data_IF_422060993681
#
_entry.id   IF_422060993681
#
_cell.length_a   1.000
_cell.length_b   1.000
_cell.length_c   1.000
_cell.angle_alpha   90.00
_cell.angle_beta   90.00
_cell.angle_gamma   90.00
#
_symmetry.space_group_name_H-M   'P 1'
#
loop_
_entity.id
_entity.type
_entity.pdbx_description
1 polymer ?
#
# COMPACT_ATOMS: atom_id res chain seq x y z
N UNK A 1 49.68 -34.89 30.30
CA UNK A 1 49.44 -34.69 29.07
C UNK A 1 49.65 -33.03 28.28
N UNK A 2 50.20 -32.89 27.74
CA UNK A 2 51.01 -31.71 26.99
C UNK A 2 49.73 -30.38 26.48
N UNK A 3 50.42 -29.51 27.37
CA UNK A 3 51.02 -28.43 26.23
C UNK A 3 50.64 -28.08 25.40
N UNK A 4 50.43 -26.84 24.74
CA UNK A 4 51.13 -25.90 24.40
C UNK A 4 49.85 -24.93 23.92
N UNK A 5 49.94 -23.78 24.55
CA UNK A 5 50.92 -22.19 24.34
C UNK A 5 49.86 -21.81 22.85
N UNK A 6 50.05 -20.17 23.31
CA UNK A 6 50.19 -19.14 23.56
C UNK A 6 49.69 -17.74 23.81
N UNK A 7 49.56 -16.49 24.08
CA UNK A 7 49.86 -14.87 24.02
C UNK A 7 49.65 -13.62 22.47
N UNK A 8 48.88 -12.85 23.62
CA UNK A 8 49.22 -11.61 23.37
C UNK A 8 49.03 -10.88 21.76
N UNK A 9 48.75 -9.81 21.81
CA UNK A 9 49.49 -8.61 22.36
C UNK A 9 47.99 -7.37 22.62
N UNK A 10 48.21 -6.41 23.28
CA UNK A 10 47.95 -4.86 23.49
C UNK A 10 47.90 -4.41 22.08
N UNK A 11 47.61 -2.96 22.17
CA UNK A 11 48.22 -1.79 22.42
C UNK A 11 47.49 -0.60 21.31
N UNK A 12 46.76 0.63 21.29
CA UNK A 12 46.12 1.41 20.83
C UNK A 12 47.31 2.74 20.17
N UNK A 13 47.42 2.62 18.74
CA UNK A 13 47.90 4.58 18.90
C UNK A 13 47.13 4.86 17.39
N UNK A 14 46.43 6.14 17.52
CA UNK A 14 46.47 7.32 16.80
C UNK A 14 47.24 7.32 15.49
N UNK A 15 46.59 8.13 14.46
CA UNK A 15 46.42 9.19 13.71
C UNK A 15 45.73 10.30 13.54
N UNK A 16 44.99 11.95 14.04
CA UNK A 16 45.97 12.90 13.91
C UNK A 16 46.23 12.94 12.25
N UNK A 17 45.32 14.37 11.73
CA UNK A 17 45.72 15.46 11.48
C UNK A 17 44.06 15.59 11.15
N UNK A 18 43.76 17.35 11.24
CA UNK A 18 44.07 18.57 11.16
C UNK A 18 44.29 19.48 9.57
N UNK A 19 43.32 19.79 9.19
CA UNK A 19 42.57 21.33 9.64
C UNK A 19 41.66 21.58 8.46
N UNK A 20 41.13 22.70 8.22
CA UNK A 20 40.94 23.96 8.49
C UNK A 20 39.49 24.99 9.03
N UNK A 21 40.03 25.95 9.46
CA UNK A 21 38.43 26.88 9.66
C UNK A 21 39.25 28.17 8.73
N UNK A 22 37.90 28.28 8.23
CA UNK A 22 37.44 29.76 7.83
C UNK A 22 36.07 30.32 7.66
N UNK A 23 35.51 31.52 8.42
CA UNK A 23 34.45 32.03 8.33
C UNK A 23 34.26 33.11 6.97
N UNK A 24 33.09 33.86 7.08
CA UNK A 24 32.08 34.16 6.09
C UNK A 24 32.70 35.26 5.34
N UNK A 25 31.87 35.81 4.49
CA UNK A 25 32.15 36.37 3.37
C UNK A 25 30.69 37.15 2.75
N UNK A 26 30.17 38.74 3.38
CA UNK A 26 28.80 39.10 2.55
C UNK A 26 29.38 40.07 1.33
N UNK A 27 28.00 40.51 1.18
CA UNK A 27 27.68 41.24 0.22
C UNK A 27 28.41 41.51 -1.32
N UNK A 28 27.61 41.21 -2.28
CA UNK A 28 27.47 42.55 -3.28
C UNK A 28 26.44 42.32 -4.37
N UNK A 29 25.12 43.11 -4.57
CA UNK A 29 24.30 42.98 -5.61
C UNK A 29 24.82 42.97 -6.92
N UNK A 30 24.70 42.89 -8.21
CA UNK A 30 24.90 43.39 -9.58
C UNK A 30 23.56 42.15 -10.31
N UNK A 31 22.96 43.18 -11.28
CA UNK A 31 21.59 42.55 -12.11
C UNK A 31 22.07 41.95 -13.38
N UNK A 32 20.76 41.10 -13.16
CA UNK A 32 20.54 40.81 -14.80
C UNK A 32 20.65 39.53 -15.29
N UNK A 33 19.05 38.66 -15.58
CA UNK A 33 18.89 37.77 -16.64
C UNK A 33 18.64 36.15 -16.22
N UNK A 34 17.68 36.00 -15.80
CA UNK A 34 16.33 34.91 -16.15
C UNK A 34 17.36 33.60 -15.64
N UNK A 35 16.86 32.83 -14.65
CA UNK A 35 16.90 31.68 -14.14
C UNK A 35 15.82 31.27 -13.53
N UNK A 36 15.26 29.75 -14.16
CA UNK A 36 15.03 28.42 -13.72
C UNK A 36 15.13 28.46 -11.89
N UNK A 37 13.61 27.64 -11.94
CA UNK A 37 13.36 28.01 -10.32
C UNK A 37 13.90 26.45 -10.18
N UNK A 38 15.10 25.96 -9.54
CA UNK A 38 15.59 24.98 -8.70
C UNK A 38 14.30 25.38 -7.61
N UNK A 39 14.00 24.33 -7.33
CA UNK A 39 12.91 23.96 -5.91
C UNK A 39 13.88 22.49 -5.24
N UNK A 40 15.11 23.01 -4.44
CA UNK A 40 15.69 22.22 -3.31
C UNK A 40 14.96 21.45 -2.56
N UNK A 41 15.23 20.00 -2.34
CA UNK A 41 14.77 19.21 -1.34
C UNK A 41 15.61 19.70 -0.19
N UNK A 42 15.29 20.43 0.98
CA UNK A 42 15.44 20.52 2.26
C UNK A 42 15.25 19.20 3.20
N UNK A 43 16.20 18.10 3.59
CA UNK A 43 16.15 17.39 4.59
C UNK A 43 15.56 17.65 5.79
N UNK A 44 14.67 16.63 6.49
CA UNK A 44 14.03 16.76 7.54
C UNK A 44 12.98 18.18 8.25
N UNK A 45 11.51 16.79 7.64
CA UNK A 45 10.50 16.69 8.48
C UNK A 45 9.86 15.75 7.95
N UNK A 46 10.19 14.31 8.82
CA UNK A 46 8.94 13.68 8.04
C UNK A 46 7.77 13.76 9.08
N UNK A 47 6.64 13.82 9.03
CA UNK A 47 5.06 12.66 9.70
C UNK A 47 3.76 14.04 8.89
N UNK A 48 3.61 13.94 7.73
CA UNK A 48 2.30 13.39 7.20
C UNK A 48 2.53 12.95 5.96
N UNK A 49 1.51 11.73 5.62
CA UNK A 49 1.16 10.31 4.66
C UNK A 49 0.53 11.93 3.68
N UNK A 50 1.70 11.81 2.55
CA UNK A 50 0.95 12.66 1.49
C UNK A 50 -0.68 12.18 1.55
N UNK A 51 -0.81 12.99 1.48
CA UNK A 51 -2.51 14.26 0.88
C UNK A 51 -2.53 13.27 -0.17
N UNK A 52 -3.53 12.47 -0.76
CA UNK A 52 -4.31 11.67 -1.76
C UNK A 52 -3.40 12.64 -3.09
N UNK A 53 -2.14 12.17 -3.73
CA UNK A 53 -1.87 12.59 -4.62
C UNK A 53 -2.76 12.55 -5.57
N UNK A 54 -3.05 13.93 -6.14
CA UNK A 54 -3.86 14.78 -6.95
C UNK A 54 -4.62 14.05 -8.02
N UNK A 55 -5.64 13.73 -7.95
CA UNK A 55 -6.50 13.48 -9.56
C UNK A 55 -6.38 14.16 -10.86
N UNK A 56 -5.43 15.44 -10.69
CA UNK A 56 -5.56 16.52 -11.27
C UNK A 56 -3.49 16.13 -11.92
N UNK A 57 -3.00 15.21 -10.99
CA UNK A 57 -1.81 14.68 -11.06
C UNK A 57 -1.44 13.85 -12.12
N UNK A 58 -2.75 13.15 -11.75
CA UNK A 58 -2.58 11.64 -13.04
C UNK A 58 -3.22 12.20 -14.58
N UNK A 59 -3.81 12.87 -14.63
CA UNK A 59 -4.49 13.47 -15.91
C UNK A 59 -3.04 14.03 -16.56
N UNK A 60 -2.65 14.67 -15.50
CA UNK A 60 -1.22 15.44 -16.40
C UNK A 60 -0.10 14.52 -16.43
N UNK A 61 -0.53 13.28 -16.00
CA UNK A 61 0.97 12.29 -16.30
C UNK A 61 1.36 12.12 -17.53
N UNK A 62 2.24 12.45 -18.28
CA UNK A 62 2.42 12.24 -20.06
C UNK A 62 3.69 11.28 -19.64
N UNK A 63 3.46 10.13 -19.11
CA UNK A 63 4.00 8.35 -19.12
C UNK A 63 3.57 7.55 -18.07
N UNK A 64 3.87 6.44 -18.55
CA UNK A 64 3.16 5.37 -18.23
C UNK A 64 3.84 5.12 -16.90
N UNK A 65 3.27 4.53 -15.88
CA UNK A 65 2.72 4.20 -14.30
C UNK A 65 1.98 2.74 -13.67
N UNK A 66 2.56 2.45 -12.67
CA UNK A 66 2.04 1.63 -11.96
C UNK A 66 1.41 2.19 -10.68
N UNK A 67 0.18 1.77 -10.37
CA UNK A 67 -0.75 2.35 -9.23
C UNK A 67 -0.92 0.94 -8.74
N UNK A 68 -0.17 1.07 -7.08
CA UNK A 68 -1.22 -0.46 -6.18
C UNK A 68 -2.67 0.33 -6.10
N UNK A 69 -3.21 -0.91 -5.86
CA UNK A 69 -5.01 -0.33 -5.40
C UNK A 69 -5.45 -1.70 -4.50
N UNK A 70 -6.71 -1.36 -3.64
CA UNK A 70 -7.11 -2.63 -3.24
C UNK A 70 -8.79 -2.22 -4.11
N UNK A 71 -8.70 -1.32 -4.64
CA UNK A 71 -10.00 -0.52 -5.29
C UNK A 71 -10.45 -0.78 -6.90
N UNK A 72 -10.23 -2.17 -7.61
CA UNK A 72 -10.22 -1.95 -9.04
C UNK A 72 -11.68 -1.40 -9.82
N UNK A 73 -12.37 -1.39 -8.92
CA UNK A 73 -13.49 -0.97 -9.61
C UNK A 73 -13.93 0.39 -9.57
N UNK A 74 -13.62 0.71 -8.46
CA UNK A 74 -13.28 2.22 -8.46
C UNK A 74 -12.07 3.27 -9.09
N UNK A 75 -11.11 2.42 -9.59
CA UNK A 75 -10.47 2.86 -10.53
C UNK A 75 -10.70 2.48 -12.05
N UNK A 76 -11.66 1.88 -12.96
CA UNK A 76 -12.40 1.39 -13.94
C UNK A 76 -12.90 2.51 -13.56
N UNK A 77 -14.55 2.65 -12.72
CA UNK A 77 -14.98 3.95 -13.05
C UNK A 77 -14.25 5.31 -13.44
N UNK A 78 -13.75 5.63 -12.57
CA UNK A 78 -12.88 7.03 -12.62
C UNK A 78 -12.03 7.22 -14.09
N UNK A 79 -11.79 5.99 -14.55
CA UNK A 79 -10.94 6.23 -16.40
C UNK A 79 -11.70 6.39 -17.48
N UNK A 80 -12.45 5.44 -16.94
CA UNK A 80 -14.48 5.55 -18.21
C UNK A 80 -14.82 7.00 -17.97
N UNK A 81 -14.88 7.70 -16.54
CA UNK A 81 -15.61 8.76 -16.62
C UNK A 81 -14.32 10.05 -17.12
N UNK A 82 -13.55 10.01 -17.21
CA UNK A 82 -12.27 10.95 -16.92
C UNK A 82 -11.60 11.10 -18.05
N UNK A 83 -11.45 9.92 -18.76
CA UNK A 83 -10.74 9.81 -20.45
C UNK A 83 -12.21 9.56 -21.59
N UNK A 84 -11.86 10.05 -22.69
CA UNK A 84 -12.88 9.33 -24.24
C UNK A 84 -12.37 7.93 -24.16
N UNK A 85 -13.68 6.91 -24.28
CA UNK A 85 -13.74 5.77 -24.78
C UNK A 85 -12.97 5.72 -25.92
N UNK A 86 -12.89 6.43 -26.88
CA UNK A 86 -11.78 6.05 -27.88
C UNK A 86 -10.43 5.91 -27.99
N UNK A 87 -9.92 6.85 -27.00
CA UNK A 87 -8.57 6.69 -26.30
C UNK A 87 -8.15 6.28 -25.45
N UNK A 88 -9.11 5.78 -24.68
CA UNK A 88 -9.22 4.50 -23.83
C UNK A 88 -9.66 2.97 -23.92
N UNK A 89 -8.50 2.21 -23.32
CA UNK A 89 -8.47 0.56 -23.60
C UNK A 89 -8.19 0.00 -21.91
N UNK A 90 -9.18 -0.95 -21.58
CA UNK A 90 -8.91 -1.42 -20.16
C UNK A 90 -8.78 -2.80 -20.78
N UNK A 91 -7.95 -3.27 -20.38
CA UNK A 91 -7.77 -4.85 -19.90
C UNK A 91 -8.02 -5.53 -18.56
N UNK A 92 -9.45 -6.36 -18.46
CA UNK A 92 -9.59 -6.88 -16.70
C UNK A 92 -8.87 -8.12 -16.98
N UNK A 93 -8.34 -8.54 -16.16
CA UNK A 93 -7.94 -10.59 -16.61
C UNK A 93 -7.87 -10.73 -14.89
N UNK A 94 -8.08 -11.78 -14.76
CA UNK A 94 -7.41 -12.62 -13.56
C UNK A 94 -6.11 -12.73 -13.72
N UNK A 95 -5.57 -13.10 -14.61
CA UNK A 95 -3.91 -13.72 -14.68
C UNK A 95 -3.88 -13.03 -16.28
N UNK A 96 -3.01 -12.07 -16.10
CA UNK A 96 -2.05 -11.53 -17.46
C UNK A 96 -1.40 -12.61 -17.81
N UNK A 97 -1.94 -13.48 -19.23
CA UNK A 97 -0.31 -13.88 -20.35
C UNK A 97 -0.65 -13.91 -21.11
N UNK A 98 0.26 -14.21 -21.61
CA UNK A 98 1.17 -14.03 -23.28
C UNK A 98 0.47 -13.51 -24.51
N UNK A 99 -1.22 -14.41 -24.46
CA UNK A 99 -1.75 -13.43 -25.29
C UNK A 99 -1.86 -13.06 -25.16
N UNK A 100 -2.56 -12.38 -23.87
CA UNK A 100 -3.07 -11.15 -23.93
C UNK A 100 -2.09 -9.73 -23.62
N UNK A 101 -0.80 -10.08 -23.54
CA UNK A 101 0.31 -9.32 -23.50
C UNK A 101 0.45 -9.23 -24.97
N UNK A 102 0.32 -10.19 -26.26
CA UNK A 102 0.26 -9.68 -27.39
C UNK A 102 -0.49 -9.05 -27.90
N UNK A 103 -1.90 -8.79 -27.16
CA UNK A 103 -3.12 -8.34 -27.91
C UNK A 103 -2.75 -6.96 -27.41
N UNK A 104 -2.15 -6.63 -26.04
CA UNK A 104 -2.11 -5.51 -25.27
C UNK A 104 -0.87 -4.48 -26.58
N UNK A 105 -0.12 -5.09 -26.91
CA UNK A 105 0.96 -4.48 -27.88
C UNK A 105 -0.12 -4.22 -28.84
N UNK A 106 -0.22 -5.01 -29.63
CA UNK A 106 -1.04 -4.94 -30.95
C UNK A 106 -1.95 -3.82 -30.59
N UNK A 107 -2.72 -3.62 -29.46
CA UNK A 107 -3.56 -2.56 -29.50
C UNK A 107 -3.10 -1.05 -29.67
N UNK A 108 -1.41 -1.21 -28.85
CA UNK A 108 -0.69 0.06 -28.60
C UNK A 108 -0.39 0.68 -30.22
N UNK A 109 0.18 -0.50 -30.93
CA UNK A 109 0.74 -0.11 -32.16
C UNK A 109 -0.74 0.33 -33.49
N UNK A 110 -2.07 0.50 -33.00
CA UNK A 110 -3.11 1.01 -33.08
C UNK A 110 -2.86 2.38 -33.38
N UNK A 111 -2.36 2.95 -34.08
CA UNK A 111 -2.20 4.27 -34.36
C UNK A 111 -3.31 5.08 -33.99
N UNK A 112 -2.67 6.60 -33.85
CA UNK A 112 -4.04 7.42 -32.39
C UNK A 112 -3.23 8.88 -32.98
N UNK A 113 -3.92 9.48 -33.30
CA UNK A 113 -3.74 11.47 -33.37
C UNK A 113 -3.59 11.74 -32.51
N UNK A 114 -4.41 11.50 -30.96
CA UNK A 114 -4.52 11.48 -29.70
C UNK A 114 -3.65 10.83 -28.73
N UNK A 115 -3.49 11.07 -27.55
CA UNK A 115 -3.23 10.66 -26.40
C UNK A 115 -4.12 9.29 -25.90
N UNK A 116 -3.53 7.95 -26.28
CA UNK A 116 -3.99 6.91 -25.95
C UNK A 116 -3.86 6.12 -24.63
N UNK A 117 -4.80 5.92 -23.75
CA UNK A 117 -4.05 4.83 -22.74
C UNK A 117 -4.71 3.62 -22.74
N UNK A 118 -3.56 2.78 -22.16
CA UNK A 118 -3.57 1.46 -22.13
C UNK A 118 -3.93 0.99 -20.56
N UNK A 119 -4.97 0.95 -19.94
CA UNK A 119 -4.84 0.88 -18.50
C UNK A 119 -5.11 -1.10 -17.81
N UNK A 120 -4.39 -1.89 -17.44
CA UNK A 120 -4.17 -3.08 -17.49
C UNK A 120 -4.78 -3.34 -15.95
N UNK A 121 -5.60 -3.78 -15.76
CA UNK A 121 -6.18 -4.66 -14.48
C UNK A 121 -5.89 -6.22 -14.27
N UNK A 122 -4.89 -6.23 -13.30
CA UNK A 122 -4.82 -8.16 -13.18
C UNK A 122 -4.71 -8.44 -11.44
N UNK A 123 -4.64 -9.18 -11.16
CA UNK A 123 -4.57 -9.96 -9.83
C UNK A 123 -3.43 -10.41 -9.79
N UNK A 124 -3.27 -11.33 -11.11
CA UNK A 124 -1.70 -11.91 -11.24
C UNK A 124 -1.35 -11.45 -12.87
N UNK A 125 0.30 -11.60 -12.62
CA UNK A 125 0.96 -11.33 -14.23
C UNK A 125 1.60 -12.47 -13.97
N UNK A 126 1.12 -13.25 -15.38
CA UNK A 126 2.76 -14.42 -15.96
C UNK A 126 3.27 -13.87 -16.04
N UNK A 127 4.96 -14.25 -15.65
CA UNK A 127 6.27 -14.11 -15.99
C UNK A 127 6.80 -13.64 -17.35
N UNK A 128 6.18 -14.34 -18.38
CA UNK A 128 6.28 -14.49 -19.73
C UNK A 128 5.49 -13.19 -20.34
N UNK A 129 4.07 -12.95 -19.83
CA UNK A 129 3.82 -11.99 -20.57
C UNK A 129 4.27 -10.86 -20.13
N UNK A 130 4.84 -10.45 -18.42
CA UNK A 130 5.38 -9.18 -18.42
C UNK A 130 6.74 -9.10 -18.99
N UNK A 131 7.78 -10.12 -19.19
CA UNK A 131 8.62 -10.37 -19.94
C UNK A 131 8.72 -9.61 -21.56
N UNK A 132 7.31 -9.99 -22.28
CA UNK A 132 6.65 -9.60 -23.46
C UNK A 132 6.38 -8.45 -23.84
N UNK A 133 5.84 -7.58 -22.10
CA UNK A 133 5.97 -6.31 -22.05
C UNK A 133 7.08 -5.25 -22.31
N UNK A 134 8.30 -5.42 -22.04
CA UNK A 134 9.41 -5.06 -21.47
C UNK A 134 9.85 -3.96 -22.81
N UNK A 135 9.55 -4.72 -23.98
CA UNK A 135 9.99 -4.03 -25.23
C UNK A 135 9.25 -2.64 -25.37
N UNK A 136 8.24 -2.81 -25.10
CA UNK A 136 7.32 -1.78 -25.74
C UNK A 136 6.87 -0.67 -24.22
N UNK A 137 7.38 -1.27 -23.36
CA UNK A 137 7.67 0.08 -21.71
C UNK A 137 8.96 0.60 -22.21
N UNK A 138 9.76 0.23 -22.94
CA UNK A 138 11.13 1.17 -23.45
C UNK A 138 11.10 2.13 -24.18
N UNK A 139 10.83 1.78 -24.94
CA UNK A 139 9.97 2.56 -26.15
C UNK A 139 8.74 2.38 -26.80
N UNK A 140 7.52 2.81 -26.24
CA UNK A 140 6.57 3.41 -26.29
C UNK A 140 5.85 3.72 -27.68
N UNK A 141 4.87 2.95 -28.43
CA UNK A 141 4.64 4.31 -29.27
C UNK A 141 4.03 5.83 -29.52
N UNK A 142 4.00 6.61 -29.93
CA UNK A 142 4.07 8.09 -30.07
C UNK A 142 2.78 8.13 -29.05
N UNK A 143 1.88 9.05 -28.31
CA UNK A 143 1.30 9.19 -27.46
C UNK A 143 0.16 7.75 -26.95
N UNK A 144 1.10 7.29 -26.73
CA UNK A 144 0.46 5.79 -25.84
C UNK A 144 1.47 5.70 -24.40
N UNK A 145 0.18 5.77 -23.42
CA UNK A 145 0.55 5.54 -22.09
C UNK A 145 -0.13 4.14 -21.33
N UNK A 146 1.03 3.36 -20.24
CA UNK A 146 0.23 2.17 -20.02
C UNK A 146 0.12 2.56 -18.65
N UNK A 147 -1.17 1.97 -18.09
CA UNK A 147 -0.80 2.22 -16.66
C UNK A 147 -1.97 0.53 -16.27
N UNK A 148 -0.37 0.29 -15.19
CA UNK A 148 -0.76 -1.26 -14.19
C UNK A 148 -1.39 -0.96 -13.35
N UNK A 149 -2.42 -1.68 -12.90
CA UNK A 149 -2.95 -1.50 -11.35
C UNK A 149 -3.13 -2.83 -10.90
N UNK A 150 -2.01 -2.66 -9.64
CA UNK A 150 -2.14 -4.35 -9.16
C UNK A 150 -2.40 -4.14 -7.76
N UNK A 151 -2.98 -5.40 -6.97
CA UNK A 151 -3.15 -5.37 -5.77
C UNK A 151 -1.74 -5.56 -4.40
N UNK A 152 -0.60 -5.88 -5.03
CA UNK A 152 0.83 -5.81 -4.12
C UNK A 152 2.00 -5.89 -5.18
N UNK A 153 2.83 -5.15 -4.83
CA UNK A 153 4.36 -5.22 -5.28
C UNK A 153 5.00 -6.17 -5.67
N UNK A 154 4.89 -6.89 -5.18
CA UNK A 154 4.83 -8.06 -5.73
C UNK A 154 4.65 -9.10 -6.86
N UNK A 155 3.79 -8.53 -7.08
CA UNK A 155 2.99 -8.50 -8.79
C UNK A 155 3.63 -8.29 -10.17
N UNK A 156 4.29 -7.49 -9.52
CA UNK A 156 5.22 -7.53 -10.95
C UNK A 156 6.77 -7.39 -10.75
N UNK A 157 7.65 -7.78 -11.59
CA UNK A 157 9.12 -8.27 -11.88
C UNK A 157 9.54 -6.44 -11.61
N UNK A 158 10.78 -6.39 -10.81
CA UNK A 158 11.07 -5.40 -10.65
C UNK A 158 11.50 -4.46 -12.07
N UNK A 159 11.80 -5.73 -13.31
CA UNK A 159 12.50 -4.84 -14.34
C UNK A 159 10.93 -3.70 -15.15
N UNK A 160 9.92 -4.50 -14.34
CA UNK A 160 8.88 -3.39 -14.88
C UNK A 160 8.91 -1.94 -14.31
N UNK A 161 9.26 -2.33 -12.45
CA UNK A 161 9.38 -1.36 -11.97
C UNK A 161 10.83 -0.45 -11.92
N UNK A 162 11.29 -0.47 -12.61
CA UNK A 162 12.59 0.35 -13.02
C UNK A 162 12.57 0.92 -14.22
N UNK A 163 10.79 0.96 -15.08
CA UNK A 163 10.72 1.82 -16.06
C UNK A 163 9.74 2.47 -16.10
N UNK A 164 8.89 2.43 -14.88
CA UNK A 164 7.70 2.67 -14.58
C UNK A 164 7.71 3.89 -13.49
N UNK A 165 7.10 4.57 -13.20
CA UNK A 165 6.68 5.18 -12.13
C UNK A 165 5.59 4.38 -11.13
N UNK A 166 6.25 4.37 -9.97
CA UNK A 166 5.40 3.88 -9.35
C UNK A 166 4.47 4.35 -7.66
N UNK A 167 2.82 4.46 -7.84
CA UNK A 167 2.22 5.06 -6.69
C UNK A 167 1.36 3.96 -6.14
N UNK A 168 1.46 4.29 -4.85
CA UNK A 168 0.73 3.54 -4.22
C UNK A 168 -0.98 4.01 -3.42
N UNK A 169 -1.72 3.93 -4.03
CA UNK A 169 -3.28 4.37 -3.35
C UNK A 169 -4.05 3.43 -3.03
N UNK A 170 -3.31 2.11 -2.52
CA UNK A 170 -4.24 1.19 -1.28
C UNK A 170 -4.42 2.24 -0.09
N UNK A 171 -5.58 2.30 -0.35
CA UNK A 171 -5.87 2.93 0.91
C UNK A 171 -5.36 2.05 2.23
N UNK A 172 -4.92 2.55 3.27
CA UNK A 172 -4.57 2.03 4.66
C UNK A 172 -5.41 2.29 5.15
N UNK A 173 -5.78 0.57 5.46
CA UNK A 173 -7.19 0.24 6.22
C UNK A 173 -6.88 1.62 7.91
N UNK A 174 -7.37 2.20 7.79
CA UNK A 174 -7.10 3.26 9.14
C UNK A 174 -7.94 2.38 10.54
N UNK A 175 -7.03 0.79 10.94
CA UNK A 175 -7.80 0.35 11.53
C UNK A 175 -8.15 1.38 12.94
N UNK A 176 -9.17 1.43 12.85
CA UNK A 176 -9.61 2.71 14.09
C UNK A 176 -9.36 1.70 15.24
N UNK A 177 -8.99 2.29 16.60
CA UNK A 177 -8.23 1.02 17.47
C UNK A 177 -9.71 0.80 18.06
N UNK A 178 -9.76 -0.87 18.62
CA UNK A 178 -10.91 -1.03 19.10
C UNK A 178 -10.49 -0.46 20.73
N UNK A 179 -12.44 -0.21 20.78
CA UNK A 179 -12.55 1.08 22.16
C UNK A 179 -11.90 -0.02 23.34
N UNK A 180 -12.12 -1.50 23.55
CA UNK A 180 -12.12 -2.07 24.54
C UNK A 180 -10.25 -2.55 24.67
N UNK A 181 -9.63 -1.84 25.75
CA UNK A 181 -8.60 -2.47 26.27
C UNK A 181 -8.46 -4.31 26.73
N UNK A 182 -8.22 -4.91 25.90
CA UNK A 182 -7.73 -6.61 26.25
C UNK A 182 -7.59 -7.35 27.08
N UNK A 183 -6.17 -5.92 27.56
CA UNK A 183 -5.68 -6.41 28.67
C UNK A 183 -6.33 -6.51 29.94
N UNK A 184 -7.50 -5.34 30.36
CA UNK A 184 -8.27 -5.42 31.10
C UNK A 184 -9.75 -5.84 30.79
N UNK A 185 -9.79 -6.35 29.97
CA UNK A 185 -11.16 -6.96 29.57
C UNK A 185 -11.86 -7.85 30.89
N UNK A 186 -13.02 -7.59 31.32
CA UNK A 186 -13.73 -8.16 32.19
C UNK A 186 -15.36 -7.92 32.10
N UNK A 187 -15.78 -8.95 32.26
CA UNK A 187 -17.43 -9.60 32.23
C UNK A 187 -18.46 -8.29 32.33
N UNK A 188 -18.15 -7.30 33.31
CA UNK A 188 -19.03 -6.07 33.34
C UNK A 188 -18.82 -5.15 32.16
N UNK A 189 -17.57 -5.08 31.96
CA UNK A 189 -16.71 -4.22 30.68
C UNK A 189 -17.32 -4.95 29.42
N UNK A 190 -17.42 -5.80 29.24
CA UNK A 190 -18.17 -6.97 27.73
C UNK A 190 -19.23 -6.44 27.81
N UNK A 191 -20.39 -6.73 28.65
CA UNK A 191 -21.79 -6.28 28.94
C UNK A 191 -21.87 -4.70 28.54
N UNK A 192 -21.69 -3.77 29.55
CA UNK A 192 -21.76 -2.50 28.96
C UNK A 192 -21.09 -2.30 27.61
N UNK A 193 -20.30 -2.68 27.11
CA UNK A 193 -20.13 -2.56 25.70
C UNK A 193 -21.15 -2.68 24.78
N UNK A 194 -21.41 -4.33 24.41
CA UNK A 194 -22.51 -5.23 24.17
C UNK A 194 -23.41 -4.53 24.29
N UNK A 195 -23.91 -3.99 25.16
CA UNK A 195 -25.46 -2.67 25.32
C UNK A 195 -25.49 -1.13 24.75
N UNK A 196 -24.25 -0.51 24.62
CA UNK A 196 -23.93 0.32 23.88
C UNK A 196 -24.12 -0.36 22.14
N UNK A 197 -23.10 -1.23 21.66
CA UNK A 197 -23.71 -1.31 20.41
C UNK A 197 -24.91 -1.90 20.16
N UNK A 198 -25.72 -2.16 20.98
CA UNK A 198 -27.45 -2.62 20.81
C UNK A 198 -28.30 -1.30 20.42
N UNK A 199 -27.59 -0.45 21.09
CA UNK A 199 -28.27 0.82 21.26
C UNK A 199 -28.02 1.48 20.35
N UNK A 200 -26.95 1.56 19.64
CA UNK A 200 -26.35 2.24 18.37
C UNK A 200 -26.94 1.26 17.14
N UNK A 201 -27.29 1.58 16.43
CA UNK A 201 -27.78 1.22 14.77
C UNK A 201 -26.33 1.05 13.93
N UNK A 202 -25.58 0.28 14.55
CA UNK A 202 -24.39 -0.30 14.14
C UNK A 202 -24.89 -0.59 12.88
N UNK A 203 -23.45 -0.21 11.39
CA UNK A 203 -23.80 -0.90 9.97
C UNK A 203 -22.71 -2.37 10.12
N UNK A 204 -23.40 -2.75 9.46
CA UNK A 204 -22.36 -4.55 8.70
C UNK A 204 -20.81 -4.55 8.74
N UNK A 205 -21.05 -3.55 8.13
CA UNK A 205 -19.57 -3.04 7.50
C UNK A 205 -18.38 -2.73 8.66
N UNK A 206 -19.55 -1.85 9.72
CA UNK A 206 -18.74 -1.18 10.84
C UNK A 206 -18.80 -2.22 11.88
N UNK A 207 -19.10 -3.16 12.05
CA UNK A 207 -19.38 -4.74 12.68
C UNK A 207 -17.46 -5.48 12.26
N UNK A 208 -17.85 -5.40 11.00
CA UNK A 208 -16.55 -6.37 10.36
C UNK A 208 -15.08 -5.46 11.03
N UNK A 209 -14.52 -3.71 10.55
CA UNK A 209 -14.13 -3.21 11.25
C UNK A 209 -13.44 -3.23 12.73
N UNK A 210 -14.60 -3.34 13.40
CA UNK A 210 -14.40 -3.76 14.63
C UNK A 210 -13.98 -5.01 14.53
N UNK A 211 -14.08 -6.12 14.20
CA UNK A 211 -13.44 -7.49 14.19
C UNK A 211 -12.08 -7.40 13.69
N UNK A 212 -12.08 -6.93 12.57
CA UNK A 212 -10.35 -6.40 12.33
C UNK A 212 -9.77 -5.80 13.19
N UNK A 213 -10.64 -4.68 13.88
CA UNK A 213 -9.44 -3.58 15.14
C UNK A 213 -9.13 -4.62 16.20
N UNK A 214 -10.01 -5.70 16.57
CA UNK A 214 -9.99 -6.78 17.69
C UNK A 214 -8.78 -7.87 17.04
N UNK A 215 -8.58 -8.05 16.09
CA UNK A 215 -7.79 -8.85 15.68
C UNK A 215 -6.43 -8.23 15.40
N UNK A 216 -6.36 -7.56 15.12
CA UNK A 216 -4.98 -5.98 15.21
C UNK A 216 -4.73 -6.08 16.69
N UNK A 217 -5.64 -5.78 17.29
CA UNK A 217 -4.99 -5.72 18.47
C UNK A 217 -4.63 -6.44 19.64
N UNK A 218 -5.32 -8.06 19.11
CA UNK A 218 -4.51 -9.32 19.90
C UNK A 218 -3.44 -9.46 19.31
N UNK A 219 -3.19 -9.39 18.35
CA UNK A 219 -1.83 -9.53 17.43
C UNK A 219 -0.76 -8.56 18.13
N UNK A 220 -1.00 -7.47 18.06
CA UNK A 220 -0.30 -6.49 19.18
C UNK A 220 0.29 -6.07 20.47
N UNK A 221 -0.94 -6.93 21.45
CA UNK A 221 -0.52 -7.92 22.52
C UNK A 221 -0.03 -9.26 22.46
N UNK A 222 0.30 -9.88 21.75
CA UNK A 222 1.00 -11.00 21.91
C UNK A 222 0.38 -11.52 22.41
N UNK A 223 -1.31 -11.77 22.30
CA UNK A 223 -1.78 -12.59 23.21
C UNK A 223 -2.31 -14.17 21.92
N UNK A 224 -2.05 -15.14 22.64
CA UNK A 224 -2.14 -15.87 21.68
C UNK A 224 -3.73 -16.53 21.48
N UNK A 225 -4.11 -17.17 20.22
CA UNK A 225 -5.28 -17.26 19.73
C UNK A 225 -5.42 -19.17 19.85
N UNK A 226 -5.77 -19.61 20.60
CA UNK A 226 -6.69 -21.38 20.72
C UNK A 226 -6.66 -21.63 19.14
N UNK A 227 -7.30 -22.80 18.36
CA UNK A 227 -8.13 -22.95 17.69
C UNK A 227 -9.47 -22.77 17.53
N UNK A 228 -9.62 -23.27 19.22
CA UNK A 228 -11.52 -22.73 18.82
C UNK A 228 -11.61 -21.36 19.20
N UNK A 229 -10.88 -20.43 19.25
CA UNK A 229 -10.68 -18.88 19.33
C UNK A 229 -11.11 -18.60 17.50
N UNK A 230 -9.81 -18.77 17.28
CA UNK A 230 -9.93 -19.45 15.70
C UNK A 230 -11.23 -19.37 15.05
N UNK A 231 -11.69 -20.53 15.20
CA UNK A 231 -12.88 -21.01 14.43
C UNK A 231 -14.48 -19.93 15.02
N UNK A 232 -13.93 -18.88 16.13
CA UNK A 232 -14.80 -18.27 16.76
C UNK A 232 -15.23 -17.10 15.51
N UNK A 233 -14.05 -16.90 15.29
CA UNK A 233 -13.79 -15.61 14.48
C UNK A 233 -14.21 -15.60 13.37
N UNK A 234 -14.09 -17.17 12.73
CA UNK A 234 -14.51 -17.26 11.07
C UNK A 234 -15.64 -17.67 11.00
N UNK A 235 -16.51 -17.68 12.08
CA UNK A 235 -18.20 -17.79 12.73
C UNK A 235 -18.65 -16.54 12.62
N UNK A 236 -18.07 -15.64 13.44
CA UNK A 236 -18.40 -13.98 13.45
C UNK A 236 -18.25 -13.51 12.11
N UNK A 237 -17.26 -13.70 11.26
CA UNK A 237 -16.95 -13.14 9.62
C UNK A 237 -18.39 -14.07 8.98
N UNK A 238 -18.55 -15.10 9.27
CA UNK A 238 -19.70 -15.67 8.36
C UNK A 238 -21.29 -15.05 8.80
N UNK A 239 -21.58 -14.90 10.30
CA UNK A 239 -22.38 -14.16 10.64
C UNK A 239 -22.89 -12.69 10.25
N UNK A 240 -21.57 -11.75 10.48
CA UNK A 240 -22.00 -10.65 9.95
C UNK A 240 -22.29 -10.51 8.27
N UNK A 241 -22.09 -11.48 7.16
CA UNK A 241 -21.85 -12.11 5.92
C UNK A 241 -23.65 -12.37 5.60
N UNK A 242 -24.14 -12.72 6.18
CA UNK A 242 -25.31 -13.56 6.68
C UNK A 242 -26.87 -12.58 7.62
N UNK A 243 -26.22 -11.31 7.93
CA UNK A 243 -26.95 -9.92 8.45
C UNK A 243 -26.61 -10.25 9.77
N UNK A 244 -26.67 -10.76 10.48
CA UNK A 244 -26.63 -10.83 11.89
C UNK A 244 -26.03 -9.81 12.82
N UNK A 245 -27.14 -9.31 13.99
CA UNK A 245 -26.90 -8.41 14.89
C UNK A 245 -25.21 -8.13 15.51
N UNK A 246 -24.27 -7.17 14.92
CA UNK A 246 -23.58 -6.88 15.51
C UNK A 246 -22.96 -7.42 17.15
N UNK A 247 -23.16 -6.36 17.80
CA UNK A 247 -23.76 -6.72 18.82
C UNK A 247 -23.74 -8.50 19.45
N UNK A 248 -24.85 -9.45 19.03
CA UNK A 248 -25.01 -10.72 19.06
C UNK A 248 -23.41 -11.46 18.67
N UNK A 249 -22.86 -10.70 17.54
CA UNK A 249 -21.56 -11.40 16.91
C UNK A 249 -20.25 -11.29 17.18
N UNK A 250 -20.17 -10.03 18.43
CA UNK A 250 -18.97 -9.61 19.23
C UNK A 250 -19.24 -9.95 20.79
N UNK A 251 -20.59 -10.36 21.04
CA UNK A 251 -20.39 -10.81 22.35
C UNK A 251 -19.68 -12.83 22.75
N UNK A 252 -19.38 -13.78 21.82
CA UNK A 252 -18.67 -14.61 21.90
C UNK A 252 -17.70 -14.23 21.94
N UNK A 253 -17.09 -13.51 20.70
CA UNK A 253 -15.83 -12.87 20.93
C UNK A 253 -15.33 -12.83 22.26
N UNK A 254 -15.67 -11.58 22.48
CA UNK A 254 -15.25 -10.75 23.20
C UNK A 254 -15.33 -11.83 25.29
N UNK A 255 -16.71 -12.08 25.38
CA UNK A 255 -16.30 -13.20 26.34
C UNK A 255 -15.15 -14.54 26.51
N UNK A 256 -14.47 -15.00 25.49
CA UNK A 256 -13.79 -15.85 25.49
C UNK A 256 -12.46 -15.25 25.76
N UNK A 257 -11.97 -13.38 24.99
CA UNK A 257 -10.92 -13.03 25.80
C UNK A 257 -10.94 -12.69 26.91
N UNK A 258 -12.00 -12.93 28.01
CA UNK A 258 -11.78 -12.29 29.26
C UNK A 258 -11.15 -13.43 29.71
N UNK A 259 -10.08 -13.12 30.68
CA UNK A 259 -8.48 -14.09 30.75
C UNK A 259 -9.63 -14.83 31.92
N UNK A 260 -9.76 -15.71 31.67
CA UNK A 260 -10.04 -17.48 32.93
C UNK A 260 -11.51 -17.89 32.05
N UNK A 261 -11.85 -17.50 31.19
CA UNK A 261 -12.78 -18.05 29.81
C UNK A 261 -13.25 -19.26 28.97
N UNK A 262 -12.58 -20.41 30.01
CA UNK A 262 -12.55 -21.77 30.03
C UNK A 262 -11.54 -22.34 30.23
#
# INVERSE_FOLDING_TARGET
METQNTNFSVVNSNSMETKDILLPCQDSLTSNGQNIVEMGFSQDHFLHAPIQMDMNFFKNLKKSYIIATNDFEDKINFLQNTYNSEYLRIFIKEELKIDDAHDIIKEAYIATSHEKIIAIFATSYNHFAQNALLKILEEPPKNVFFIFFITAKNKLIPTIFSRLAFFDQRKKNHIESFPLDIAKLNVPMVYKYIKQLEQENISLEKGRNLLHSLLYMIAQQNIELGQADLERFDIALQSLHVKQSVHLVLLPILLSLVKGGI
#
